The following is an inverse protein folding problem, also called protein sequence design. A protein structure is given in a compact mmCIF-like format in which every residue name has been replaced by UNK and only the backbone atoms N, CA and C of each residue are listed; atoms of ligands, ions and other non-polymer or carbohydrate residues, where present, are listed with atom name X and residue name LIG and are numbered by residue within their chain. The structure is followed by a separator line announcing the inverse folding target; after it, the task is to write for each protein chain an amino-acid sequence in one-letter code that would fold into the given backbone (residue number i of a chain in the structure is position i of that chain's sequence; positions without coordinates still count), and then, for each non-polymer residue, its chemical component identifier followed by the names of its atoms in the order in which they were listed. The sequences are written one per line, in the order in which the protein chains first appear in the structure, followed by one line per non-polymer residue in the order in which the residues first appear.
data_IF_242681065131
#
_entry.id   IF_242681065131
#
_cell.length_a   1.000
_cell.length_b   1.000
_cell.length_c   1.000
_cell.angle_alpha   90.00
_cell.angle_beta   90.00
_cell.angle_gamma   90.00
#
_symmetry.space_group_name_H-M   'P 1'
#
loop_
_entity.id
_entity.type
_entity.pdbx_description
1 polymer ?
#
# COMPACT_ATOMS: atom_id res chain seq x y z
N UNK A 1 12.69 -18.30 3.06
CA UNK A 1 13.12 -16.74 3.23
C UNK A 1 13.82 -16.90 2.11
N UNK A 2 13.92 -15.93 1.42
CA UNK A 2 14.95 -15.19 0.27
C UNK A 2 15.20 -13.92 -0.15
N UNK A 3 16.70 -13.51 0.25
CA UNK A 3 16.72 -12.07 0.35
C UNK A 3 16.46 -11.28 -0.38
N UNK A 4 15.74 -10.18 -0.90
CA UNK A 4 15.61 -9.20 -1.75
C UNK A 4 16.49 -9.38 -2.68
N UNK A 5 17.92 -9.04 -2.09
CA UNK A 5 19.08 -9.00 -3.13
C UNK A 5 19.53 -10.54 -4.05
N UNK A 6 18.84 -11.71 -3.01
CA UNK A 6 18.92 -12.76 -4.35
C UNK A 6 17.64 -13.18 -4.62
N UNK A 7 16.62 -12.43 -4.70
CA UNK A 7 15.47 -12.60 -6.13
C UNK A 7 15.74 -11.46 -7.10
N UNK A 8 16.46 -10.61 -7.03
CA UNK A 8 17.03 -9.71 -8.24
C UNK A 8 18.16 -10.35 -9.13
N UNK A 9 19.08 -10.99 -8.32
CA UNK A 9 19.89 -11.29 -8.87
C UNK A 9 19.30 -12.75 -9.79
N UNK A 10 18.76 -13.51 -9.63
CA UNK A 10 17.53 -14.74 -9.95
C UNK A 10 16.73 -14.23 -11.15
N UNK A 11 16.86 -12.77 -10.82
CA UNK A 11 15.38 -12.13 -12.16
C UNK A 11 16.22 -11.11 -12.96
N UNK A 12 18.01 -11.31 -13.06
CA UNK A 12 18.94 -10.03 -13.53
C UNK A 12 18.42 -8.80 -13.83
N UNK A 13 17.81 -8.81 -12.40
CA UNK A 13 17.44 -7.16 -12.32
C UNK A 13 18.47 -6.27 -11.19
N UNK A 14 18.28 -5.18 -11.58
CA UNK A 14 19.58 -4.27 -10.93
C UNK A 14 18.82 -3.07 -10.48
N UNK A 15 17.42 -2.67 -10.16
CA UNK A 15 17.12 -1.53 -10.39
C UNK A 15 15.72 -1.49 -8.81
N UNK A 16 16.00 -1.21 -7.96
CA UNK A 16 14.94 -1.56 -7.54
C UNK A 16 14.49 0.14 -6.95
N UNK A 17 12.74 0.46 -7.62
CA UNK A 17 11.79 1.36 -7.38
C UNK A 17 11.22 1.50 -5.97
N UNK A 18 11.30 2.61 -5.03
CA UNK A 18 10.80 2.72 -3.68
C UNK A 18 9.97 4.38 -3.64
N UNK A 19 8.79 3.81 -3.20
CA UNK A 19 8.10 5.51 -3.18
C UNK A 19 8.45 5.65 -1.17
N UNK A 20 8.49 7.19 -1.42
CA UNK A 20 8.48 8.03 -0.14
C UNK A 20 7.78 8.53 0.21
N UNK A 21 6.79 8.35 0.98
CA UNK A 21 5.36 9.18 1.55
C UNK A 21 6.19 10.91 2.05
N UNK A 22 6.59 9.84 3.52
CA UNK A 22 7.30 10.93 4.47
C UNK A 22 8.70 11.11 4.16
N UNK A 23 9.31 12.19 5.09
CA UNK A 23 11.03 12.16 5.69
C UNK A 23 10.95 11.25 6.57
N UNK A 24 10.34 10.53 7.30
CA UNK A 24 10.58 9.66 8.37
C UNK A 24 10.58 8.10 7.84
N UNK A 25 9.98 7.86 6.38
CA UNK A 25 9.96 6.65 5.17
C UNK A 25 11.89 6.87 4.88
N UNK A 26 12.03 7.93 4.75
CA UNK A 26 12.92 7.69 3.97
C UNK A 26 14.23 7.84 4.73
N UNK A 27 14.52 7.23 6.18
CA UNK A 27 15.73 7.01 7.27
C UNK A 27 15.31 5.69 6.78
N UNK A 28 14.63 4.68 7.16
CA UNK A 28 14.24 3.59 6.73
C UNK A 28 14.70 2.81 5.70
N UNK A 29 14.51 3.61 4.84
CA UNK A 29 14.51 3.15 3.15
C UNK A 29 15.82 3.20 2.67
N UNK A 30 16.71 4.45 3.01
CA UNK A 30 17.98 4.95 2.75
C UNK A 30 18.88 3.65 3.50
N UNK A 31 18.48 3.00 4.68
CA UNK A 31 19.57 2.39 5.21
C UNK A 31 19.16 1.05 4.76
N UNK A 32 17.74 0.45 4.13
CA UNK A 32 17.89 -0.48 3.22
C UNK A 32 18.59 -0.54 2.08
N UNK A 33 18.57 0.86 0.95
CA UNK A 33 19.33 0.92 0.02
C UNK A 33 20.43 0.44 0.00
N UNK A 34 21.50 1.06 1.31
CA UNK A 34 22.81 1.26 1.57
C UNK A 34 23.13 -0.58 1.81
N UNK A 35 21.89 -1.19 2.75
CA UNK A 35 22.32 -2.56 3.03
C UNK A 35 22.52 -3.55 1.64
N UNK A 36 21.30 -3.20 0.62
CA UNK A 36 21.07 -3.79 -0.98
C UNK A 36 22.43 -3.55 -1.65
N UNK A 37 23.12 -2.48 -1.65
CA UNK A 37 24.05 -2.31 -2.29
C UNK A 37 25.65 -2.26 -1.75
N UNK A 38 25.48 -3.00 -0.16
CA UNK A 38 26.62 -3.57 0.30
C UNK A 38 26.74 -5.03 -0.03
N UNK A 39 25.81 -5.90 -0.15
CA UNK A 39 25.97 -6.93 -0.71
C UNK A 39 25.63 -7.33 -2.05
N UNK A 40 25.03 -6.35 -3.03
CA UNK A 40 25.77 -6.28 -4.43
C UNK A 40 25.63 -4.83 -5.06
N UNK A 41 27.00 -4.88 -5.50
CA UNK A 41 27.12 -3.43 -6.00
C UNK A 41 26.15 -2.63 -7.24
N UNK A 42 25.73 -4.20 -7.89
CA UNK A 42 24.89 -3.74 -9.11
C UNK A 42 23.53 -3.43 -8.74
N UNK A 43 23.32 -2.94 -7.65
CA UNK A 43 21.87 -3.01 -7.32
C UNK A 43 21.88 -1.70 -6.95
N UNK A 44 20.79 -0.80 -7.33
CA UNK A 44 20.68 0.36 -7.66
C UNK A 44 19.27 0.83 -7.12
N UNK A 45 19.18 1.87 -6.35
CA UNK A 45 17.81 2.02 -5.44
C UNK A 45 17.16 3.64 -6.21
N UNK A 46 16.00 3.86 -6.20
CA UNK A 46 15.24 4.74 -7.24
C UNK A 46 14.25 4.94 -6.06
N UNK A 47 14.13 6.36 -5.43
CA UNK A 47 13.67 6.88 -5.15
C UNK A 47 12.53 7.62 -5.58
N UNK A 48 11.26 7.31 -5.45
CA UNK A 48 10.20 8.13 -5.88
C UNK A 48 9.23 9.08 -4.70
N UNK A 49 9.40 10.55 -4.44
CA UNK A 49 8.29 10.88 -3.66
C UNK A 49 7.24 11.06 -4.09
N UNK A 50 6.34 10.41 -3.48
CA UNK A 50 4.74 10.64 -3.36
C UNK A 50 4.21 11.54 -3.45
N UNK A 51 3.14 11.85 -4.26
CA UNK A 51 1.68 13.43 -4.31
C UNK A 51 1.50 13.35 -2.64
N UNK A 52 1.17 14.52 -2.04
CA UNK A 52 0.91 14.94 -0.77
C UNK A 52 -0.89 14.42 -0.88
N UNK A 53 -1.55 14.39 -1.59
CA UNK A 53 -2.56 14.33 -1.63
C UNK A 53 -2.66 12.49 -1.21
N UNK A 54 -1.71 11.84 -1.23
CA UNK A 54 -1.71 10.16 -0.92
C UNK A 54 -1.09 9.85 0.71
N UNK A 55 -0.36 11.22 1.09
CA UNK A 55 0.52 11.11 2.21
C UNK A 55 -0.45 10.13 3.22
N UNK A 56 -1.86 10.32 3.71
CA UNK A 56 -2.28 9.84 4.44
C UNK A 56 -2.79 8.48 4.97
N UNK A 57 -2.63 7.83 3.47
CA UNK A 57 -3.19 6.89 3.09
C UNK A 57 -2.02 5.30 3.33
N UNK A 58 -2.40 4.81 4.37
CA UNK A 58 -1.76 3.82 5.04
C UNK A 58 -2.29 2.32 5.08
N UNK A 59 -1.70 1.44 4.67
CA UNK A 59 -2.94 0.14 4.26
C UNK A 59 -3.35 -0.60 5.57
N UNK A 60 -2.32 0.13 6.70
CA UNK A 60 -3.04 -0.29 8.19
C UNK A 60 -3.72 0.54 8.65
N UNK A 61 -3.95 1.86 8.69
CA UNK A 61 -5.23 2.56 8.60
C UNK A 61 -6.26 2.02 7.87
N UNK A 62 -6.37 1.80 6.53
CA UNK A 62 -7.54 1.72 5.58
C UNK A 62 -7.91 0.00 5.84
N UNK A 63 -7.38 -0.77 6.53
CA UNK A 63 -7.62 -2.25 7.21
C UNK A 63 -8.47 -1.90 8.90
N UNK A 64 -8.27 -0.84 9.38
CA UNK A 64 -8.42 -0.81 10.44
C UNK A 64 -9.74 -0.25 10.34
N UNK A 65 -9.98 1.28 9.46
CA UNK A 65 -10.94 1.50 9.47
C UNK A 65 -12.18 0.36 8.27
N UNK A 66 -12.02 0.09 7.96
CA UNK A 66 -12.73 -1.34 6.90
C UNK A 66 -13.27 -2.26 7.93
N UNK A 67 -12.40 -2.49 9.12
CA UNK A 67 -12.43 -3.54 10.00
C UNK A 67 -13.70 -2.84 11.47
N UNK A 68 -13.66 -1.75 11.15
CA UNK A 68 -14.22 -0.62 12.02
C UNK A 68 -16.17 -1.07 11.08
N UNK A 69 -15.52 -0.97 9.84
CA UNK A 69 -17.16 -1.09 9.07
C UNK A 69 -16.93 0.23 8.53
N UNK A 70 -16.10 1.10 8.73
CA UNK A 70 -15.76 2.36 7.92
C UNK A 70 -15.77 2.79 6.48
N UNK A 71 -15.97 3.38 5.90
CA UNK A 71 -16.03 3.42 4.34
C UNK A 71 -15.08 4.20 4.19
N UNK A 72 -14.08 2.90 2.94
CA UNK A 72 -13.22 3.27 2.44
C UNK A 72 -12.74 3.31 1.23
N UNK A 73 -13.95 3.33 0.26
CA UNK A 73 -14.45 3.32 -1.33
C UNK A 73 -13.59 4.02 -2.14
N UNK A 74 -13.38 5.35 -1.76
CA UNK A 74 -12.49 6.38 -2.25
C UNK A 74 -10.82 5.93 -2.57
N UNK A 75 -10.68 5.55 -1.25
CA UNK A 75 -8.98 5.48 -0.72
C UNK A 75 -9.08 4.34 -1.58
N UNK A 76 -9.33 3.46 -2.28
CA UNK A 76 -9.03 2.14 -2.80
C UNK A 76 -9.91 2.19 -4.25
N UNK A 77 -8.66 1.47 -5.13
CA UNK A 77 -9.22 0.54 -6.45
C UNK A 77 -10.40 -0.48 -5.95
N UNK A 78 -11.49 -0.45 -6.65
CA UNK A 78 -12.48 -1.48 -6.50
C UNK A 78 -12.50 -2.55 -6.57
N UNK A 79 -11.12 -3.07 -7.04
CA UNK A 79 -10.86 -4.34 -6.90
C UNK A 79 -10.33 -4.65 -5.56
N UNK A 80 -9.84 -4.22 -4.62
CA UNK A 80 -9.22 -3.88 -3.21
C UNK A 80 -10.80 -3.91 -2.22
N UNK A 81 -11.79 -2.94 -2.97
CA UNK A 81 -13.10 -2.77 -2.41
C UNK A 81 -13.66 -4.00 -2.47
N UNK A 82 -13.66 -4.66 -3.10
CA UNK A 82 -14.27 -5.61 -3.22
C UNK A 82 -13.39 -7.01 -2.31
N UNK A 83 -12.47 -7.01 -2.17
CA UNK A 83 -11.56 -8.21 -1.64
C UNK A 83 -11.93 -7.47 -0.16
N UNK A 84 -12.07 -5.84 0.33
CA UNK A 84 -12.06 -5.86 2.12
C UNK A 84 -13.68 -6.12 2.17
N UNK A 85 -14.79 -6.19 1.19
CA UNK A 85 -16.17 -6.78 1.78
C UNK A 85 -15.89 -8.45 2.01
N UNK A 86 -15.27 -9.43 1.24
CA UNK A 86 -14.98 -10.63 1.40
C UNK A 86 -14.16 -10.64 3.09
N UNK A 87 -13.28 -9.66 3.00
CA UNK A 87 -12.30 -9.83 4.35
C UNK A 87 -12.84 -9.48 5.48
N UNK A 88 -14.09 -8.33 5.65
CA UNK A 88 -14.24 -8.02 6.53
C UNK A 88 -15.99 -7.82 6.05
N UNK A 89 -16.77 -9.31 7.21
CA UNK A 89 -18.19 -9.19 7.23
C UNK A 89 -19.14 -7.57 7.34
N UNK A 90 -18.29 -7.29 8.78
CA UNK A 90 -18.94 -5.72 9.26
C UNK A 90 -19.07 -4.25 8.20
N UNK A 91 -17.71 -4.20 7.28
CA UNK A 91 -17.68 -3.58 6.17
C UNK A 91 -18.49 -3.47 5.23
N UNK A 92 -19.33 -5.04 4.85
CA UNK A 92 -20.14 -4.86 3.43
C UNK A 92 -21.26 -4.87 3.91
N UNK A 93 -21.88 -4.85 5.18
CA UNK A 93 -23.29 -5.12 5.40
C UNK A 93 -23.41 -3.63 5.80
N UNK A 94 -22.54 -2.58 6.02
CA UNK A 94 -22.73 -1.04 6.66
C UNK A 94 -22.32 -0.16 5.26
N UNK A 95 -21.95 -1.30 4.38
CA UNK A 95 -21.92 -0.12 2.75
C UNK A 95 -22.68 -1.07 1.98
N UNK A 96 -23.25 -1.87 1.96
CA UNK A 96 -24.31 -2.31 1.48
C UNK A 96 -25.36 -1.72 1.93
N UNK A 97 -25.83 -1.21 3.20
CA UNK A 97 -26.97 -0.14 3.49
C UNK A 97 -27.41 1.24 2.76
N UNK A 98 -25.78 1.90 2.61
CA UNK A 98 -25.93 2.99 2.63
C UNK A 98 -26.19 2.82 0.81
N UNK A 99 -25.85 1.89 -0.43
CA UNK A 99 -26.22 2.36 -1.29
C UNK A 99 -27.16 2.01 -1.60
N UNK A 100 -28.25 1.32 -1.25
CA UNK A 100 -30.06 1.43 -1.21
C UNK A 100 -30.37 2.95 -0.45
N UNK A 101 -30.20 3.66 0.43
CA UNK A 101 -30.38 4.92 0.37
C UNK A 101 -30.59 5.82 -0.23
N UNK A 102 -29.04 5.53 -1.08
CA UNK A 102 -28.70 6.78 -1.97
C UNK A 102 -29.59 6.78 -3.35
N UNK A 103 -30.13 5.19 -3.41
CA UNK A 103 -30.96 5.10 -4.95
C UNK A 103 -31.98 5.45 -4.58
N UNK A 104 -32.89 6.17 -3.39
CA UNK A 104 -34.36 6.41 -2.44
C UNK A 104 -34.25 7.55 -2.43
N UNK A 105 -33.51 8.58 -2.67
CA UNK A 105 -33.24 9.51 -2.39
C UNK A 105 -33.47 10.91 -3.43
N UNK A 106 -34.85 10.84 -4.08
CA UNK A 106 -35.24 11.78 -4.60
C UNK A 106 -36.96 12.21 -3.59
#
# INVERSE_FOLDING_TARGET
DCLLVEYLDRQNVHIVVRGLRAVLDFEYEYQMALMNRKLDRNIESVFLMTSYRWFYISSKIIKEVASMGGSVKELVPDVVDRKLKEKFPRYRELNSKNTSEKLNGR
#
